data_IF_840453851558
#
_entry.id   IF_840453851558
#
_cell.length_a   1.000
_cell.length_b   1.000
_cell.length_c   1.000
_cell.angle_alpha   90.00
_cell.angle_beta   90.00
_cell.angle_gamma   90.00
#
_symmetry.space_group_name_H-M   'P 1'
#
loop_
_entity.id
_entity.type
_entity.pdbx_description
1 polymer ?
#
# COMPACT_ATOMS: atom_id res chain seq x y z
N UNK A 1 -20.13 -1.83 3.67
CA UNK A 1 -19.72 -1.79 4.72
C UNK A 1 -19.57 -2.97 4.53
N UNK A 2 -17.75 -2.73 4.81
CA UNK A 2 -17.33 -4.99 4.62
C UNK A 2 -17.41 -5.38 6.09
N UNK A 3 -18.33 -6.19 6.02
CA UNK A 3 -18.61 -6.87 7.58
C UNK A 3 -16.86 -7.76 7.97
N UNK A 4 -16.98 -7.52 9.32
CA UNK A 4 -16.12 -8.41 10.11
C UNK A 4 -14.66 -9.19 9.70
N UNK A 5 -13.65 -8.52 9.50
CA UNK A 5 -12.27 -8.92 9.27
C UNK A 5 -12.11 -9.26 10.51
N UNK A 6 -12.49 -10.68 11.46
CA UNK A 6 -11.29 -11.29 12.21
C UNK A 6 -10.42 -11.70 12.48
N UNK A 7 -9.72 -11.79 11.07
CA UNK A 7 -8.26 -11.50 11.47
C UNK A 7 -7.45 -10.47 11.23
N UNK A 8 -8.27 -9.39 11.39
CA UNK A 8 -7.05 -8.21 12.04
C UNK A 8 -7.81 -7.96 13.33
N UNK A 9 -8.25 -8.82 14.32
CA UNK A 9 -8.30 -8.92 15.38
C UNK A 9 -7.53 -8.34 16.39
N UNK A 10 -7.24 -7.51 17.40
CA UNK A 10 -5.91 -7.38 18.00
C UNK A 10 -5.01 -6.75 17.50
N UNK A 11 -4.90 -6.28 16.54
CA UNK A 11 -3.74 -5.68 15.86
C UNK A 11 -4.03 -3.91 16.09
N UNK A 12 -3.07 -3.26 16.15
CA UNK A 12 -2.95 -1.72 16.54
C UNK A 12 -3.29 -1.42 15.22
N UNK A 13 -3.98 -0.48 15.33
CA UNK A 13 -3.95 -0.13 13.48
C UNK A 13 -2.83 0.82 13.25
N UNK A 14 -2.52 1.74 13.74
CA UNK A 14 -1.59 2.56 12.92
C UNK A 14 0.19 1.67 12.88
N UNK A 15 0.14 0.52 13.55
CA UNK A 15 1.47 0.09 13.64
C UNK A 15 1.25 -0.96 11.88
N UNK A 16 0.09 -1.56 12.19
CA UNK A 16 0.00 -2.48 10.91
C UNK A 16 0.02 -1.71 9.65
N UNK A 17 -0.71 -0.41 9.43
CA UNK A 17 -0.48 0.33 8.35
C UNK A 17 0.88 0.57 7.68
N UNK A 18 1.58 1.33 8.74
CA UNK A 18 3.01 1.07 8.06
C UNK A 18 3.82 -0.42 7.97
N UNK A 19 3.15 -1.27 8.32
CA UNK A 19 4.15 -2.30 8.17
C UNK A 19 3.25 -2.89 6.79
N UNK A 20 2.07 -2.50 6.45
CA UNK A 20 1.75 -3.30 5.19
C UNK A 20 2.17 -2.09 4.14
N UNK A 21 2.29 -0.46 4.08
CA UNK A 21 3.17 -0.08 3.27
C UNK A 21 4.41 -0.32 3.15
N UNK A 22 5.15 -0.83 4.20
CA UNK A 22 6.65 -1.72 4.09
C UNK A 22 6.69 -2.55 3.27
N UNK A 23 5.26 -3.75 2.97
CA UNK A 23 5.07 -4.94 2.41
C UNK A 23 4.89 -4.17 1.18
N UNK A 24 4.04 -3.15 0.52
CA UNK A 24 4.09 -3.05 -0.85
C UNK A 24 4.83 -2.40 -1.63
N UNK A 25 5.79 -1.86 -0.69
CA UNK A 25 7.40 -1.57 -0.90
C UNK A 25 8.10 -2.52 -1.39
N UNK A 26 8.30 -3.65 -0.28
CA UNK A 26 8.97 -4.79 -0.45
C UNK A 26 8.82 -5.65 -1.48
N UNK A 27 7.77 -6.01 -2.23
CA UNK A 27 7.07 -6.34 -3.16
C UNK A 27 7.29 -5.88 -4.95
N UNK A 28 6.85 -4.30 -4.70
CA UNK A 28 7.61 -2.99 -5.77
C UNK A 28 9.30 -3.69 -5.80
N UNK A 29 9.89 -3.86 -4.84
CA UNK A 29 11.40 -3.31 -4.88
C UNK A 29 11.70 -5.17 -5.30
N UNK A 30 11.09 -6.03 -5.61
CA UNK A 30 11.13 -7.60 -5.01
C UNK A 30 10.77 -7.62 -6.86
N UNK A 31 9.60 -6.90 -7.42
CA UNK A 31 9.42 -6.83 -8.46
C UNK A 31 10.44 -6.32 -9.92
N UNK A 32 10.79 -5.07 -9.27
CA UNK A 32 12.09 -4.61 -9.57
C UNK A 32 13.12 -5.16 -9.60
N UNK A 33 13.90 -6.50 -8.89
CA UNK A 33 15.31 -6.66 -8.75
C UNK A 33 14.54 -7.87 -9.74
N UNK A 34 13.72 -8.86 -10.15
CA UNK A 34 13.54 -9.52 -10.45
C UNK A 34 13.67 -8.95 -12.19
N UNK A 35 13.19 -7.90 -12.47
CA UNK A 35 13.60 -7.16 -14.17
C UNK A 35 14.97 -7.00 -14.42
N UNK A 36 15.47 -6.82 -12.91
CA UNK A 36 16.94 -6.73 -13.81
C UNK A 36 17.62 -7.37 -13.62
N UNK A 37 17.57 -8.73 -12.85
CA UNK A 37 18.07 -10.09 -12.55
C UNK A 37 18.18 -10.64 -14.39
N UNK A 38 19.44 -10.83 -14.87
CA UNK A 38 19.70 -11.82 -15.71
C UNK A 38 19.32 -13.43 -15.60
N UNK A 39 18.84 -13.59 -16.91
CA UNK A 39 17.73 -15.19 -16.95
C UNK A 39 19.04 -16.12 -16.57
N UNK A 40 18.88 -16.66 -14.85
CA UNK A 40 19.67 -17.39 -14.31
C UNK A 40 19.06 -18.15 -13.81
N UNK A 41 18.17 -18.95 -14.24
CA UNK A 41 17.02 -19.90 -13.92
C UNK A 41 16.29 -20.76 -15.04
N UNK A 42 16.63 -20.53 -16.07
CA UNK A 42 15.96 -21.48 -17.15
C UNK A 42 14.56 -21.46 -17.53
N UNK A 43 14.17 -20.54 -16.59
CA UNK A 43 12.97 -19.71 -16.86
C UNK A 43 12.64 -18.61 -18.24
N UNK A 44 11.10 -18.96 -19.08
CA UNK A 44 11.06 -18.21 -19.99
C UNK A 44 10.58 -16.99 -19.88
N UNK A 45 11.56 -15.70 -20.44
CA UNK A 45 10.96 -14.50 -20.33
C UNK A 45 10.06 -13.83 -20.04
N UNK A 46 8.73 -14.65 -20.90
CA UNK A 46 7.98 -14.95 -20.96
C UNK A 46 6.91 -15.06 -19.52
N UNK A 47 7.26 -16.16 -18.86
CA UNK A 47 6.87 -16.54 -17.73
C UNK A 47 7.35 -15.64 -16.68
N UNK A 48 8.64 -15.08 -16.71
CA UNK A 48 9.35 -13.88 -15.47
C UNK A 48 7.89 -12.88 -15.72
N UNK A 49 8.01 -12.32 -16.64
CA UNK A 49 7.63 -11.27 -17.41
C UNK A 49 6.31 -11.37 -16.76
N UNK A 50 5.59 -12.32 -16.69
CA UNK A 50 4.17 -12.11 -16.44
C UNK A 50 3.72 -12.53 -14.71
N UNK A 51 5.29 -13.14 -14.30
CA UNK A 51 4.76 -13.50 -12.57
C UNK A 51 5.30 -11.66 -11.90
N UNK A 52 6.17 -10.78 -12.56
CA UNK A 52 6.41 -9.88 -12.62
C UNK A 52 5.61 -8.69 -12.60
N UNK A 53 4.70 -8.73 -13.16
CA UNK A 53 3.47 -7.89 -13.68
C UNK A 53 2.34 -8.68 -12.96
N UNK A 54 2.14 -10.02 -12.27
CA UNK A 54 1.11 -10.30 -11.25
C UNK A 54 1.48 -9.58 -10.02
N UNK A 55 3.35 -9.69 -9.85
CA UNK A 55 3.27 -9.27 -8.58
C UNK A 55 3.06 -7.88 -8.13
N UNK A 56 3.47 -6.72 -9.44
CA UNK A 56 2.64 -5.70 -9.47
C UNK A 56 1.44 -4.96 -9.46
N UNK A 57 0.65 -6.26 -10.00
CA UNK A 57 -0.96 -5.97 -9.61
C UNK A 57 -1.68 -6.08 -8.12
N UNK A 58 -0.79 -6.90 -7.72
CA UNK A 58 -1.04 -7.24 -5.92
C UNK A 58 -0.22 -6.29 -5.48
N UNK A 59 0.48 -5.32 -5.55
CA UNK A 59 1.24 -4.37 -5.14
C UNK A 59 0.51 -2.77 -4.81
N UNK A 60 -0.49 -2.80 -6.38
CA UNK A 60 -1.40 -1.55 -6.72
C UNK A 60 -2.45 -1.76 -5.58
N UNK A 61 -3.38 -3.37 -5.69
CA UNK A 61 -4.19 -3.32 -4.71
C UNK A 61 -4.23 -3.44 -3.21
N UNK A 62 -2.77 -3.35 -2.85
CA UNK A 62 -2.53 -3.03 -1.34
C UNK A 62 -2.30 -1.75 -1.13
N UNK A 63 -1.25 -0.88 -2.32
CA UNK A 63 -1.21 0.12 -2.42
C UNK A 63 -2.79 1.15 -2.33
N UNK A 64 -4.34 1.12 -2.81
CA UNK A 64 -5.21 1.50 -2.72
C UNK A 64 -5.52 1.43 -1.14
N UNK A 65 -5.56 0.26 -0.49
CA UNK A 65 -5.88 -0.47 0.99
C UNK A 65 -5.01 0.93 1.96
N UNK A 66 -3.78 0.79 1.48
CA UNK A 66 -3.01 2.25 2.11
C UNK A 66 -3.66 3.51 1.98
N UNK A 67 -3.81 4.06 0.89
CA UNK A 67 -4.33 5.19 0.51
C UNK A 67 -5.74 5.80 1.01
N UNK A 68 -6.86 4.20 1.11
CA UNK A 68 -7.86 4.63 1.77
C UNK A 68 -7.63 4.62 3.26
N UNK A 69 -6.60 3.97 3.77
CA UNK A 69 -6.67 4.05 5.34
C UNK A 69 -6.25 5.17 5.92
N UNK A 70 -5.16 5.68 5.16
CA UNK A 70 -3.80 6.95 5.77
C UNK A 70 -5.13 7.86 4.96
N UNK A 71 -6.02 7.95 4.53
CA UNK A 71 -7.05 9.44 4.02
C UNK A 71 -7.97 9.26 5.53
N UNK A 72 -8.69 7.90 6.04
CA UNK A 72 -9.44 7.96 6.49
C UNK A 72 -9.05 8.43 7.86
N UNK A 73 -7.54 8.30 8.27
CA UNK A 73 -7.10 8.61 9.27
C UNK A 73 -6.88 9.72 9.78
N UNK A 74 -5.99 10.36 8.19
CA UNK A 74 -5.79 12.12 8.25
C UNK A 74 -7.13 13.08 8.74
N UNK A 75 -8.38 11.95 7.90
CA UNK A 75 -9.74 12.99 7.85
C UNK A 75 -10.22 13.04 9.00
N UNK A 76 -9.90 12.17 10.16
CA UNK A 76 -10.14 11.72 11.83
C UNK A 76 -9.55 12.91 12.61
N UNK A 77 -8.38 13.01 12.07
CA UNK A 77 -7.92 13.68 13.23
C UNK A 77 -7.48 15.53 12.17
N UNK A 78 -8.21 15.64 11.48
CA UNK A 78 -7.78 16.70 11.04
C UNK A 78 -6.93 17.33 10.43
N UNK A 79 -6.39 16.34 10.01
CA UNK A 79 -4.60 16.43 9.24
C UNK A 79 -4.41 16.70 7.90
N UNK A 80 -3.72 17.36 7.63
CA UNK A 80 -3.43 17.23 6.02
C UNK A 80 -4.24 17.74 5.35
N UNK A 81 -4.90 17.95 4.16
CA UNK A 81 -5.90 18.67 3.63
C UNK A 81 -7.34 18.57 4.38
N UNK A 82 -7.10 17.86 5.34
CA UNK A 82 -8.57 18.38 6.34
C UNK A 82 -8.33 19.05 7.10
N UNK A 83 -6.97 19.51 7.76
CA UNK A 83 -7.18 20.86 8.42
C UNK A 83 -7.70 21.75 8.49
N UNK A 84 -8.78 22.06 8.97
CA UNK A 84 -9.49 23.27 9.31
C UNK A 84 -8.78 24.58 9.36
N UNK A 85 -8.44 25.89 8.06
CA UNK A 85 -7.27 26.61 8.64
C UNK A 85 -8.73 27.66 9.25
N UNK A 86 -7.59 27.43 10.44
CA UNK A 86 -7.77 28.45 11.65
C UNK A 86 -7.47 29.81 11.39
N UNK A 87 -8.19 30.48 10.76
CA UNK A 87 -8.11 32.14 10.33
C UNK A 87 -8.68 32.59 9.38
N UNK A 88 -9.61 32.50 9.22
CA UNK A 88 -10.55 33.48 7.98
C UNK A 88 -11.91 34.11 8.44
N UNK A 89 -12.23 33.79 10.22
CA UNK A 89 -13.66 34.72 10.67
C UNK A 89 -13.11 35.53 11.85
N UNK A 90 -12.10 36.69 11.43
CA UNK A 90 -11.88 37.96 12.46
C UNK A 90 -11.30 38.87 11.45
N UNK A 91 -12.38 39.46 10.39
CA UNK A 91 -11.93 40.99 10.02
C UNK A 91 -13.67 41.80 10.32
#
# INVERSE_FOLDING_TARGET
>A
MIADRQIFAGLVPDERANDFAYTVAALIRTARIALESSDTGGTSEAVKLGSIALTLEVAEEMQAVVIDGTEEHERARGMGFWTKEAGHEAA
#
